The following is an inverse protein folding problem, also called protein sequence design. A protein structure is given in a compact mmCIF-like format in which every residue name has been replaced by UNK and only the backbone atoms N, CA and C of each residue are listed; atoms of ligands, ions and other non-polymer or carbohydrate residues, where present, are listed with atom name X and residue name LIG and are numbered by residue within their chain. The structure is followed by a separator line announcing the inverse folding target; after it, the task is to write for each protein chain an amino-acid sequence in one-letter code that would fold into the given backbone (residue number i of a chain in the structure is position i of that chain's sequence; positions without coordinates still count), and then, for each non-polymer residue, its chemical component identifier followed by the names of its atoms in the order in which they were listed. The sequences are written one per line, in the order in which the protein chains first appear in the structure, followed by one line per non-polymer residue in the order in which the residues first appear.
data_IF_380536548460
#
_entry.id   IF_380536548460
#
_cell.length_a   1.000
_cell.length_b   1.000
_cell.length_c   1.000
_cell.angle_alpha   90.00
_cell.angle_beta   90.00
_cell.angle_gamma   90.00
#
_symmetry.space_group_name_H-M   'P 1'
#
loop_
_entity.id
_entity.type
_entity.pdbx_description
1 polymer ?
#
# COMPACT_ATOMS: atom_id res chain seq x y z
N UNK A 1 -36.54 -29.15 -38.01
CA UNK A 1 -37.67 -28.68 -38.67
C UNK A 1 -38.05 -27.90 -37.52
N UNK A 2 -38.38 -26.73 -37.70
CA UNK A 2 -39.45 -25.77 -36.59
C UNK A 2 -40.62 -25.53 -37.31
N UNK A 3 -42.09 -25.83 -36.81
CA UNK A 3 -43.02 -25.73 -37.18
C UNK A 3 -43.59 -24.46 -36.64
N UNK A 4 -43.74 -23.41 -37.87
CA UNK A 4 -44.43 -21.94 -37.55
C UNK A 4 -46.14 -22.66 -37.64
N UNK A 5 -46.69 -22.25 -36.55
CA UNK A 5 -48.37 -21.94 -36.44
C UNK A 5 -48.84 -20.61 -36.82
N UNK A 6 -49.63 -21.13 -38.05
CA UNK A 6 -50.69 -19.80 -38.52
C UNK A 6 -51.95 -20.42 -37.73
N UNK A 7 -52.10 -19.15 -37.18
CA UNK A 7 -53.48 -18.91 -36.74
C UNK A 7 -54.12 -17.90 -37.45
N UNK A 8 -55.32 -17.87 -37.68
CA UNK A 8 -56.44 -17.34 -38.45
C UNK A 8 -57.73 -16.24 -38.05
N UNK A 9 -57.39 -15.30 -37.33
CA UNK A 9 -58.35 -14.80 -37.06
C UNK A 9 -58.96 -13.39 -37.20
N UNK A 10 -60.13 -13.12 -37.56
CA UNK A 10 -60.87 -11.86 -37.87
C UNK A 10 -60.29 -11.11 -39.22
N UNK A 11 -60.29 -11.88 -40.25
CA UNK A 11 -60.44 -11.80 -41.73
C UNK A 11 -59.00 -10.49 -42.04
N UNK A 12 -58.25 -10.72 -41.65
CA UNK A 12 -56.83 -9.68 -41.89
C UNK A 12 -55.57 -10.31 -41.38
N UNK A 13 -54.90 -10.38 -42.17
CA UNK A 13 -53.56 -10.91 -42.26
C UNK A 13 -52.43 -10.33 -41.30
N UNK A 14 -52.75 -10.49 -40.28
CA UNK A 14 -51.84 -9.68 -39.13
C UNK A 14 -50.82 -10.54 -38.43
N UNK A 15 -49.46 -9.77 -38.81
CA UNK A 15 -48.35 -10.72 -38.84
C UNK A 15 -47.88 -10.70 -37.43
N UNK A 16 -48.80 -11.62 -36.10
CA UNK A 16 -48.31 -11.65 -35.09
C UNK A 16 -46.64 -12.26 -35.00
N UNK A 17 -45.74 -11.52 -34.82
CA UNK A 17 -44.36 -11.93 -34.20
C UNK A 17 -44.27 -12.69 -32.94
N UNK A 18 -44.13 -13.44 -33.14
CA UNK A 18 -43.91 -14.54 -32.38
C UNK A 18 -43.21 -14.09 -30.92
N UNK A 19 -43.62 -13.83 -30.01
CA UNK A 19 -42.96 -12.93 -29.06
C UNK A 19 -41.29 -13.99 -28.70
N UNK A 20 -40.50 -13.92 -28.96
CA UNK A 20 -39.58 -14.57 -29.19
C UNK A 20 -39.01 -15.28 -27.86
N UNK A 21 -39.43 -14.82 -26.73
CA UNK A 21 -39.03 -14.70 -25.31
C UNK A 21 -39.09 -16.09 -24.91
N UNK A 22 -40.25 -17.18 -24.98
CA UNK A 22 -40.25 -18.11 -24.72
C UNK A 22 -39.04 -19.57 -24.43
N UNK A 23 -37.98 -19.44 -25.54
CA UNK A 23 -36.89 -20.21 -26.00
C UNK A 23 -35.20 -19.54 -25.23
N UNK A 24 -35.32 -18.64 -24.38
CA UNK A 24 -34.39 -18.76 -23.20
C UNK A 24 -34.10 -19.50 -22.54
N UNK A 25 -33.87 -20.95 -22.95
CA UNK A 25 -33.36 -22.14 -22.45
C UNK A 25 -31.76 -22.16 -22.12
N UNK A 26 -31.62 -21.29 -21.26
CA UNK A 26 -29.93 -21.53 -21.24
C UNK A 26 -29.38 -20.09 -19.79
N UNK A 27 -30.32 -19.98 -19.01
CA UNK A 27 -30.07 -19.21 -17.97
C UNK A 27 -28.62 -19.79 -17.04
N UNK A 28 -28.17 -21.17 -17.58
CA UNK A 28 -27.24 -21.87 -16.46
C UNK A 28 -26.33 -21.48 -17.48
N UNK A 29 -26.04 -21.82 -18.98
CA UNK A 29 -24.95 -21.33 -19.48
C UNK A 29 -24.48 -19.97 -19.82
N UNK A 30 -25.16 -18.95 -19.90
CA UNK A 30 -24.63 -17.60 -19.59
C UNK A 30 -24.27 -17.00 -18.28
N UNK A 31 -24.70 -17.74 -17.43
CA UNK A 31 -24.10 -17.69 -15.82
C UNK A 31 -22.86 -18.49 -15.60
N UNK A 32 -22.86 -19.08 -16.24
CA UNK A 32 -21.91 -19.82 -16.33
C UNK A 32 -20.82 -19.66 -16.90
N UNK A 33 -20.48 -19.00 -18.07
CA UNK A 33 -20.01 -17.99 -18.52
C UNK A 33 -19.55 -16.84 -18.05
N UNK A 34 -20.10 -15.91 -17.75
CA UNK A 34 -20.54 -14.58 -17.10
C UNK A 34 -19.02 -14.88 -15.90
N UNK A 35 -19.43 -15.82 -14.97
CA UNK A 35 -18.47 -16.44 -13.72
C UNK A 35 -17.38 -16.49 -14.30
N UNK A 36 -17.01 -17.91 -15.27
CA UNK A 36 -15.92 -18.02 -15.95
C UNK A 36 -14.99 -16.65 -16.34
N UNK A 37 -15.65 -16.04 -16.81
CA UNK A 37 -15.07 -15.05 -17.44
C UNK A 37 -14.67 -13.48 -16.41
N UNK A 38 -15.71 -13.36 -15.63
CA UNK A 38 -15.45 -12.82 -14.40
C UNK A 38 -14.67 -13.40 -13.43
N UNK A 39 -14.22 -14.49 -13.26
CA UNK A 39 -13.13 -14.98 -12.21
C UNK A 39 -11.67 -15.09 -13.07
N UNK A 40 -11.61 -15.03 -14.55
CA UNK A 40 -10.70 -14.87 -15.35
C UNK A 40 -10.02 -13.69 -15.10
N UNK A 41 -10.39 -12.38 -14.98
CA UNK A 41 -10.42 -10.92 -15.00
C UNK A 41 -9.81 -10.85 -13.82
N UNK A 42 -10.24 -10.76 -12.69
CA UNK A 42 -10.31 -10.81 -11.71
C UNK A 42 -8.86 -11.42 -11.03
N UNK A 43 -8.75 -12.80 -11.75
CA UNK A 43 -7.27 -13.65 -11.79
C UNK A 43 -6.03 -12.82 -12.31
N UNK A 44 -6.99 -12.57 -13.96
CA UNK A 44 -5.53 -11.69 -14.56
C UNK A 44 -5.27 -9.94 -14.02
N UNK A 45 -6.01 -9.50 -13.05
CA UNK A 45 -5.73 -8.01 -12.50
C UNK A 45 -4.78 -8.44 -11.46
N UNK A 46 -5.12 -9.75 -10.93
CA UNK A 46 -4.43 -10.08 -9.30
C UNK A 46 -2.98 -10.13 -10.25
N UNK A 47 -2.77 -10.91 -10.99
CA UNK A 47 -1.89 -11.62 -11.78
C UNK A 47 -0.86 -10.19 -12.11
N UNK A 48 -1.63 -9.78 -12.79
CA UNK A 48 -0.64 -8.05 -13.27
C UNK A 48 -0.25 -7.26 -12.14
N UNK A 49 -0.68 -7.28 -11.18
CA UNK A 49 -0.54 -6.71 -10.14
C UNK A 49 0.22 -7.38 -9.02
N UNK A 50 0.83 -8.57 -8.82
CA UNK A 50 1.86 -8.80 -8.58
C UNK A 50 3.42 -9.59 -9.34
N UNK A 51 2.68 -9.21 -10.66
CA UNK A 51 3.66 -8.89 -11.67
C UNK A 51 4.35 -7.72 -11.40
N UNK A 52 3.57 -6.89 -11.50
CA UNK A 52 3.89 -4.99 -11.11
C UNK A 52 4.65 -4.65 -9.73
N UNK A 53 4.36 -5.68 -8.80
CA UNK A 53 4.72 -5.49 -7.69
C UNK A 53 6.60 -5.98 -8.06
N UNK A 54 6.98 -7.18 -8.55
CA UNK A 54 7.64 -8.23 -8.31
C UNK A 54 8.77 -7.21 -9.38
N UNK A 55 8.60 -7.08 -10.79
CA UNK A 55 9.33 -5.61 -11.51
C UNK A 55 9.26 -4.32 -10.69
N UNK A 56 8.82 -3.66 -9.92
CA UNK A 56 8.99 -2.73 -8.97
C UNK A 56 10.72 -2.82 -7.98
N UNK A 57 11.37 -1.82 -8.86
CA UNK A 57 12.83 -1.94 -7.83
C UNK A 57 12.55 -1.63 -6.21
N UNK A 58 13.38 -2.43 -5.79
CA UNK A 58 12.81 -1.57 -3.97
C UNK A 58 13.80 -0.80 -3.72
N UNK A 59 13.30 0.20 -3.30
CA UNK A 59 14.31 1.85 -2.94
C UNK A 59 14.36 1.53 -1.81
N UNK A 60 15.39 1.77 -0.93
CA UNK A 60 16.05 1.60 0.11
C UNK A 60 15.63 2.71 0.93
N UNK A 61 15.37 2.92 2.27
CA UNK A 61 14.59 4.11 3.18
C UNK A 61 16.23 5.02 2.79
N UNK A 62 15.83 6.24 2.39
CA UNK A 62 16.84 7.28 2.07
C UNK A 62 16.45 8.50 2.67
N UNK A 63 17.39 9.22 3.61
CA UNK A 63 17.34 9.73 4.23
C UNK A 63 18.36 11.42 3.42
N UNK A 64 17.85 12.30 3.39
CA UNK A 64 18.84 12.96 2.42
C UNK A 64 18.95 14.63 2.97
N UNK A 65 19.75 14.52 3.71
CA UNK A 65 20.51 15.87 4.45
C UNK A 65 21.18 17.06 3.86
N UNK A 66 20.05 18.30 3.53
CA UNK A 66 20.12 19.62 2.57
C UNK A 66 20.60 20.54 3.48
N UNK A 67 20.72 21.33 3.20
CA UNK A 67 22.03 22.68 4.48
C UNK A 67 20.64 23.22 5.48
N UNK A 68 19.40 22.95 5.01
CA UNK A 68 18.18 23.36 6.07
C UNK A 68 16.80 22.88 6.30
N UNK A 69 17.15 21.36 5.69
CA UNK A 69 16.10 20.64 5.05
C UNK A 69 16.40 19.24 5.14
N UNK A 70 15.41 18.16 5.46
CA UNK A 70 15.94 16.88 5.39
C UNK A 70 15.27 16.66 4.41
N UNK A 71 15.36 15.86 3.55
CA UNK A 71 14.27 14.88 2.70
C UNK A 71 14.82 13.63 3.36
N UNK A 72 13.16 13.24 3.83
CA UNK A 72 12.67 11.73 3.87
C UNK A 72 11.90 10.87 3.29
N UNK A 73 12.58 9.90 2.44
CA UNK A 73 12.35 8.80 1.62
C UNK A 73 11.65 7.90 2.46
N UNK A 74 10.50 7.44 2.50
CA UNK A 74 10.58 6.00 3.96
C UNK A 74 10.64 4.20 2.37
N UNK A 75 10.89 5.08 0.91
CA UNK A 75 11.34 3.67 0.21
C UNK A 75 10.26 3.01 0.34
N UNK A 76 10.18 1.98 -0.42
CA UNK A 76 9.56 0.73 -1.06
C UNK A 76 9.94 -0.68 -0.27
N UNK A 77 9.61 -1.54 0.98
CA UNK A 77 10.00 -2.14 1.43
C UNK A 77 10.37 -3.56 0.90
N UNK A 78 11.40 -4.52 0.78
CA UNK A 78 11.20 -5.25 -0.34
C UNK A 78 10.74 -6.38 0.39
N UNK A 79 9.81 -7.14 -0.47
CA UNK A 79 9.11 -8.57 -0.23
C UNK A 79 9.86 -9.38 0.07
N UNK A 80 9.60 -9.41 1.83
CA UNK A 80 10.08 -10.81 2.73
C UNK A 80 8.85 -11.86 2.31
N UNK A 81 9.68 -12.49 1.73
CA UNK A 81 9.01 -14.01 1.77
C UNK A 81 9.17 -15.24 2.47
N UNK A 82 9.49 -14.37 3.57
CA UNK A 82 9.95 -15.26 5.04
C UNK A 82 8.37 -15.94 5.55
N UNK A 83 8.15 -17.40 4.79
CA UNK A 83 7.10 -18.07 5.06
C UNK A 83 6.93 -19.00 6.14
N UNK A 84 7.56 -18.49 7.61
CA UNK A 84 7.99 -19.39 9.01
C UNK A 84 7.47 -18.16 9.49
N UNK A 85 7.04 -16.71 9.17
CA UNK A 85 6.22 -15.84 10.50
C UNK A 85 4.67 -15.51 9.76
N UNK A 86 3.76 -16.53 10.37
CA UNK A 86 2.33 -16.21 10.71
C UNK A 86 2.13 -14.91 10.67
N UNK A 87 2.10 -14.10 9.60
CA UNK A 87 1.88 -12.67 10.07
C UNK A 87 0.70 -12.33 9.44
N UNK A 88 -0.32 -11.64 10.02
CA UNK A 88 -2.28 -11.51 9.95
C UNK A 88 -1.81 -11.08 8.75
N UNK A 89 -3.09 -11.91 7.98
CA UNK A 89 -3.89 -11.03 6.71
C UNK A 89 -3.46 -9.65 6.33
N UNK A 90 -4.37 -9.05 7.69
CA UNK A 90 -4.36 -7.55 7.89
C UNK A 90 -3.22 -7.11 7.42
N UNK A 91 -1.85 -7.26 8.42
CA UNK A 91 -0.22 -6.78 8.35
C UNK A 91 -0.42 -7.10 6.42
N UNK A 92 0.17 -8.36 5.97
CA UNK A 92 0.01 -8.18 5.11
C UNK A 92 -0.55 -7.12 3.93
N UNK A 93 -1.72 -7.10 3.84
CA UNK A 93 -2.36 -6.49 3.25
C UNK A 93 -1.93 -4.78 3.68
N UNK A 94 -1.66 -4.62 4.60
CA UNK A 94 -0.82 -2.94 4.88
C UNK A 94 0.37 -2.98 4.22
N UNK A 95 1.25 -3.43 4.67
CA UNK A 95 2.75 -3.53 3.68
C UNK A 95 2.57 -3.57 2.01
N UNK A 96 1.68 -4.65 2.02
CA UNK A 96 1.18 -4.58 0.56
C UNK A 96 1.31 -3.37 -0.09
N UNK A 97 -0.03 -2.13 0.43
CA UNK A 97 -0.25 -0.92 0.46
C UNK A 97 0.10 -0.40 1.08
N UNK A 98 1.49 -0.27 1.27
CA UNK A 98 2.47 0.70 2.40
C UNK A 98 2.58 2.10 0.99
N UNK A 99 1.61 2.92 1.11
CA UNK A 99 2.07 4.15 0.21
C UNK A 99 3.52 4.74 0.78
N UNK A 100 4.06 5.05 -0.20
CA UNK A 100 5.83 5.79 -0.20
C UNK A 100 5.19 7.12 0.30
N UNK A 101 6.04 7.39 1.42
CA UNK A 101 5.92 8.95 1.92
C UNK A 101 6.97 9.67 1.64
N UNK A 102 6.71 10.61 0.98
CA UNK A 102 8.03 11.66 0.79
C UNK A 102 7.86 12.67 1.55
N UNK A 103 8.26 13.32 2.91
CA UNK A 103 8.54 14.43 3.55
C UNK A 103 9.59 15.60 3.42
N UNK A 104 9.54 16.33 3.35
CA UNK A 104 10.47 17.30 3.24
C UNK A 104 10.48 17.73 4.71
N UNK A 105 11.40 17.81 5.63
CA UNK A 105 11.39 18.81 6.87
C UNK A 105 12.37 19.88 6.94
N UNK A 106 11.65 20.92 7.40
CA UNK A 106 12.43 21.80 7.27
C UNK A 106 12.73 22.27 8.60
N UNK A 107 14.03 23.56 8.86
CA UNK A 107 14.36 23.55 10.41
C UNK A 107 13.49 23.72 11.10
N UNK A 108 12.24 24.50 11.58
CA UNK A 108 11.18 24.17 12.59
C UNK A 108 10.72 23.10 13.12
N UNK A 109 10.76 22.05 11.65
CA UNK A 109 10.41 21.05 12.32
C UNK A 109 11.20 20.15 12.94
N UNK A 110 12.26 20.42 12.47
CA UNK A 110 13.38 19.26 12.82
C UNK A 110 13.62 19.65 14.43
N UNK A 111 13.09 20.64 15.34
CA UNK A 111 13.04 20.67 16.63
C UNK A 111 11.84 20.41 17.18
N UNK A 112 11.29 19.35 16.51
CA UNK A 112 10.23 18.26 17.09
C UNK A 112 10.60 16.98 17.43
N UNK A 113 12.34 17.18 16.55
CA UNK A 113 13.09 15.42 16.64
C UNK A 113 12.61 15.31 18.03
N UNK A 114 12.12 14.05 18.56
CA UNK A 114 12.39 13.23 19.66
C UNK A 114 12.55 12.16 19.67
N UNK A 115 14.05 11.62 20.51
CA UNK A 115 13.81 10.06 20.55
C UNK A 115 13.02 9.82 21.77
N UNK A 116 12.03 9.28 21.83
CA UNK A 116 10.78 8.25 22.70
C UNK A 116 11.69 6.96 23.22
N UNK A 117 11.88 7.00 24.18
CA UNK A 117 11.68 4.84 24.60
C UNK A 117 10.49 4.74 24.74
N UNK A 118 10.29 3.58 23.78
CA UNK A 118 9.15 2.49 23.61
C UNK A 118 9.46 0.65 24.16
N UNK A 119 8.28 0.60 24.72
CA UNK A 119 8.74 -1.37 24.99
C UNK A 119 9.43 -1.95 24.20
N UNK A 120 9.19 -1.45 23.02
CA UNK A 120 10.24 -2.20 21.81
C UNK A 120 11.20 -1.32 21.30
N UNK A 121 12.13 -0.60 21.99
CA UNK A 121 13.12 0.14 22.00
C UNK A 121 12.91 1.74 21.82
N UNK A 122 14.07 2.25 21.50
CA UNK A 122 14.42 3.75 21.13
C UNK A 122 13.57 4.58 19.97
N UNK A 123 12.67 5.02 19.67
CA UNK A 123 11.95 5.59 18.63
C UNK A 123 12.33 6.78 18.19
N UNK A 124 12.83 7.27 16.43
CA UNK A 124 13.51 8.37 16.52
C UNK A 124 11.76 9.28 15.80
N UNK A 125 11.11 10.04 16.52
CA UNK A 125 9.97 10.48 15.85
C UNK A 125 10.71 12.24 15.40
N UNK A 126 9.46 12.51 14.13
CA UNK A 126 9.45 13.58 13.90
C UNK A 126 7.75 14.01 13.98
N UNK A 127 7.19 15.09 14.78
CA UNK A 127 6.06 15.77 14.63
C UNK A 127 5.78 16.50 13.69
N UNK A 128 4.95 16.69 12.40
CA UNK A 128 4.49 17.18 11.29
C UNK A 128 3.37 17.66 11.42
N UNK A 129 3.02 18.80 11.80
CA UNK A 129 1.68 19.15 12.28
C UNK A 129 0.92 17.96 13.33
N UNK A 130 -0.28 17.54 12.72
CA UNK A 130 -0.76 16.25 13.14
C UNK A 130 -0.48 14.88 12.99
N UNK A 131 0.50 14.38 11.95
CA UNK A 131 1.33 13.37 11.33
C UNK A 131 2.61 13.20 12.32
N UNK A 132 2.56 12.19 13.06
CA UNK A 132 4.20 11.98 13.46
C UNK A 132 4.45 10.80 12.61
N UNK A 133 5.83 10.68 11.74
CA UNK A 133 6.52 10.10 11.51
C UNK A 133 8.04 9.50 11.92
N UNK A 134 8.10 8.14 12.08
CA UNK A 134 9.17 7.74 12.68
C UNK A 134 10.45 7.27 11.46
N UNK A 135 11.07 8.00 12.07
CA UNK A 135 12.53 7.68 11.42
C UNK A 135 13.46 6.49 11.61
N UNK A 136 13.99 5.84 10.58
CA UNK A 136 14.96 4.91 10.88
C UNK A 136 14.41 3.51 11.77
N UNK A 137 12.77 3.25 10.92
CA UNK A 137 12.25 2.06 12.13
C UNK A 137 13.06 0.41 11.92
N UNK A 138 13.48 0.57 10.55
CA UNK A 138 14.56 -0.82 10.63
C UNK A 138 16.30 -0.87 11.06
N UNK A 139 16.35 0.58 11.52
CA UNK A 139 17.57 0.44 11.77
C UNK A 139 17.76 0.03 13.31
N UNK A 140 19.25 -0.59 14.18
CA UNK A 140 19.50 -0.53 15.32
C UNK A 140 19.45 0.46 16.19
N UNK A 141 19.27 0.38 17.42
CA UNK A 141 18.95 1.24 18.44
C UNK A 141 20.45 1.89 18.61
N UNK A 142 21.95 1.51 18.43
CA UNK A 142 22.77 2.03 18.51
C UNK A 142 22.76 3.37 17.27
N UNK A 143 22.60 2.74 16.13
CA UNK A 143 22.65 3.56 14.84
C UNK A 143 21.76 5.12 14.72
N UNK A 144 20.31 4.76 15.33
CA UNK A 144 19.56 5.32 15.51
C UNK A 144 19.76 7.04 16.75
N UNK A 145 20.60 6.21 17.67
CA UNK A 145 21.25 7.34 18.74
C UNK A 145 22.15 7.88 17.85
N UNK A 146 22.80 7.45 17.00
CA UNK A 146 24.18 8.08 16.80
C UNK A 146 23.53 9.31 15.14
N UNK A 147 22.39 8.53 14.79
CA UNK A 147 21.42 9.52 13.67
C UNK A 147 20.73 10.73 14.49
N UNK A 148 20.35 10.52 15.85
CA UNK A 148 20.07 11.22 16.52
C UNK A 148 20.93 12.67 17.00
N UNK A 149 22.35 11.91 17.28
CA UNK A 149 23.45 12.59 17.53
C UNK A 149 24.03 13.69 16.42
N UNK A 150 24.13 13.44 15.05
CA UNK A 150 24.38 13.41 14.03
C UNK A 150 23.52 14.65 13.70
N UNK A 151 21.86 14.88 13.53
CA UNK A 151 21.20 15.53 13.14
C UNK A 151 21.04 16.79 14.03
N UNK A 152 21.08 16.16 15.60
CA UNK A 152 21.20 17.43 16.64
C UNK A 152 22.66 18.14 16.29
N UNK A 153 23.67 17.50 16.10
CA UNK A 153 24.54 18.71 15.65
C UNK A 153 24.72 19.70 14.52
N UNK A 154 24.12 18.94 13.56
CA UNK A 154 23.89 19.46 12.13
C UNK A 154 23.51 20.88 12.22
N UNK A 155 22.37 20.97 12.46
CA UNK A 155 21.16 21.55 12.86
C UNK A 155 21.18 22.74 13.89
N UNK A 156 21.84 22.43 14.60
CA UNK A 156 21.87 22.90 16.03
C UNK A 156 20.61 22.64 16.90
N UNK A 157 20.07 21.57 17.01
CA UNK A 157 19.07 21.11 17.86
C UNK A 157 19.60 20.78 19.32
N UNK A 158 19.12 21.13 20.47
CA UNK A 158 19.24 21.56 21.49
C UNK A 158 18.69 19.65 22.66
N UNK A 159 17.59 19.67 21.99
CA UNK A 159 16.72 18.71 22.63
C UNK A 159 17.16 17.13 22.31
N UNK A 160 17.57 17.10 21.87
CA UNK A 160 17.91 15.38 21.20
C UNK A 160 18.10 14.09 21.69
N UNK A 161 19.00 14.40 22.96
CA UNK A 161 19.71 13.98 23.99
C UNK A 161 19.32 14.09 25.74
N UNK A 162 18.84 12.88 26.00
CA UNK A 162 19.03 12.37 27.10
C UNK A 162 20.01 12.08 27.37
N UNK A 163 21.14 12.52 28.34
CA UNK A 163 21.81 12.06 29.19
C UNK A 163 22.64 10.36 29.05
N UNK A 164 23.37 11.19 27.78
CA UNK A 164 25.08 10.23 28.04
C UNK A 164 26.40 11.51 28.00
N UNK A 165 26.26 11.81 29.28
CA UNK A 165 27.40 12.71 29.88
C UNK A 165 29.07 11.67 28.94
N UNK A 166 29.39 11.81 28.07
CA UNK A 166 30.34 10.83 27.48
C UNK A 166 31.65 11.10 28.24
N UNK A 167 32.02 10.84 29.10
CA UNK A 167 33.34 11.01 30.31
C UNK A 167 34.08 10.63 28.64
N UNK A 168 34.70 11.54 28.34
CA UNK A 168 35.89 11.54 27.46
C UNK A 168 37.32 10.86 27.91
N UNK A 169 37.26 9.81 27.20
CA UNK A 169 38.71 8.97 27.45
C UNK A 169 39.53 9.44 26.27
#
# INVERSE_FOLDING_TARGET
MRSCCFGWADGSWERSQPSLDCCKGGVFGDAFLIFWLGGWTVGGIFAALTAYRIFRPTVPEALQLRRGSIAYDSGIPPLELNTQTRKSTREYWSLVFAKRIRADFERPQLQTLRLRETESGNRLTIDLGAQRIELASQVSEVEREWLARLLAKRYGLAQALPGREVADA
#
